data_IF_452221223200
#
_entry.id   IF_452221223200
#
_cell.length_a   1.000
_cell.length_b   1.000
_cell.length_c   1.000
_cell.angle_alpha   90.00
_cell.angle_beta   90.00
_cell.angle_gamma   90.00
#
_symmetry.space_group_name_H-M   'P 1'
#
loop_
_entity.id
_entity.type
_entity.pdbx_description
1 polymer ?
#
# COMPACT_ATOMS: atom_id res chain seq x y z
N UNK A 1 36.26 -31.20 -34.49
CA UNK A 1 34.93 -31.75 -34.80
C UNK A 1 34.28 -31.08 -33.49
N UNK A 2 32.95 -30.10 -33.83
CA UNK A 2 32.46 -29.63 -33.07
C UNK A 2 31.56 -30.62 -32.81
N UNK A 3 30.94 -31.37 -31.44
CA UNK A 3 29.94 -32.35 -31.39
C UNK A 3 28.34 -31.65 -31.89
N UNK A 4 27.46 -32.34 -32.46
CA UNK A 4 25.93 -32.13 -32.78
C UNK A 4 25.39 -31.59 -31.00
N UNK A 5 25.59 -32.04 -30.22
CA UNK A 5 25.00 -31.43 -28.79
C UNK A 5 25.83 -30.21 -28.21
N UNK A 6 26.56 -29.69 -29.23
CA UNK A 6 27.09 -28.06 -28.76
C UNK A 6 26.17 -27.19 -29.40
N UNK A 7 26.21 -27.43 -31.02
CA UNK A 7 25.57 -26.66 -31.72
C UNK A 7 23.80 -26.40 -31.35
N UNK A 8 23.54 -27.86 -31.08
CA UNK A 8 21.71 -27.96 -30.39
C UNK A 8 21.78 -27.03 -29.32
N UNK A 9 22.76 -27.15 -28.01
CA UNK A 9 22.65 -26.52 -27.28
C UNK A 9 22.68 -24.80 -27.42
N UNK A 10 23.99 -24.44 -28.41
CA UNK A 10 24.31 -23.16 -28.50
C UNK A 10 23.01 -22.47 -29.37
N UNK A 11 22.57 -23.55 -30.40
CA UNK A 11 20.59 -22.59 -31.12
C UNK A 11 19.43 -22.54 -29.74
N UNK A 12 19.17 -23.61 -29.07
CA UNK A 12 18.68 -23.03 -27.61
C UNK A 12 19.31 -22.31 -27.22
N UNK A 13 20.26 -22.27 -26.51
CA UNK A 13 20.84 -20.80 -25.92
C UNK A 13 20.56 -19.28 -27.27
N UNK A 14 20.58 -19.62 -28.06
CA UNK A 14 20.28 -18.21 -28.75
C UNK A 14 18.80 -18.08 -28.80
N UNK A 15 17.95 -19.10 -29.79
CA UNK A 15 16.62 -19.01 -29.14
C UNK A 15 16.13 -18.86 -27.74
N UNK A 16 15.92 -19.60 -26.89
CA UNK A 16 15.63 -19.77 -25.31
C UNK A 16 16.37 -19.81 -24.33
N UNK A 17 18.12 -19.03 -24.75
CA UNK A 17 19.03 -18.77 -23.73
C UNK A 17 18.34 -17.85 -22.76
N UNK A 18 18.27 -17.81 -21.83
CA UNK A 18 17.63 -16.05 -20.87
C UNK A 18 18.55 -15.66 -21.22
N UNK A 19 17.56 -14.58 -21.64
CA UNK A 19 18.07 -13.51 -21.36
C UNK A 19 18.33 -12.96 -21.02
N UNK A 20 19.41 -12.50 -20.02
CA UNK A 20 20.05 -12.26 -18.43
C UNK A 20 18.65 -12.17 -17.62
N UNK A 21 18.43 -13.00 -16.94
CA UNK A 21 17.21 -12.88 -16.06
C UNK A 21 17.19 -11.84 -14.96
N UNK A 22 18.46 -11.20 -14.78
CA UNK A 22 18.89 -10.10 -13.90
C UNK A 22 18.47 -9.03 -15.06
N UNK A 23 19.04 -8.61 -15.99
CA UNK A 23 18.47 -7.84 -16.87
C UNK A 23 16.62 -8.06 -17.51
N UNK A 24 16.32 -8.62 -17.44
CA UNK A 24 14.65 -9.03 -17.18
C UNK A 24 14.14 -8.54 -16.24
N UNK A 25 14.43 -8.96 -15.26
CA UNK A 25 14.12 -8.26 -13.70
C UNK A 25 13.77 -7.08 -13.50
N UNK A 26 15.45 -6.21 -14.02
CA UNK A 26 15.41 -4.94 -14.38
C UNK A 26 14.72 -4.05 -14.70
N UNK A 27 14.32 -4.56 -16.16
CA UNK A 27 13.39 -4.35 -16.98
C UNK A 27 11.77 -4.33 -16.31
N UNK A 28 11.32 -5.45 -15.55
CA UNK A 28 10.11 -5.46 -15.14
C UNK A 28 10.08 -4.73 -13.88
N UNK A 29 10.86 -4.27 -13.30
CA UNK A 29 10.79 -3.75 -11.89
C UNK A 29 11.04 -2.00 -12.62
N UNK A 30 11.57 -1.59 -13.49
CA UNK A 30 11.30 -0.52 -13.79
C UNK A 30 10.10 0.26 -14.79
N UNK A 31 8.93 -1.34 -15.32
CA UNK A 31 7.85 -0.70 -15.82
C UNK A 31 7.07 -0.79 -14.42
N UNK A 32 7.40 -1.61 -13.43
CA UNK A 32 6.12 -1.33 -12.02
C UNK A 32 7.21 -0.02 -11.62
N UNK A 33 8.03 0.52 -11.67
CA UNK A 33 8.27 1.69 -11.00
C UNK A 33 7.56 2.68 -11.60
N UNK A 34 7.14 2.44 -12.98
CA UNK A 34 6.26 3.43 -13.92
C UNK A 34 4.74 3.58 -13.62
N UNK A 35 4.62 2.11 -13.45
CA UNK A 35 2.87 1.75 -13.17
C UNK A 35 2.23 2.65 -11.84
N UNK A 36 2.21 3.51 -11.72
CA UNK A 36 2.05 4.28 -10.33
C UNK A 36 0.24 4.19 -10.37
N UNK A 37 -0.62 3.78 -11.19
CA UNK A 37 -1.50 3.07 -10.96
C UNK A 37 -1.77 1.94 -10.18
N UNK A 38 -1.24 0.95 -10.55
CA UNK A 38 -1.20 -0.17 -9.53
C UNK A 38 -0.85 0.06 -7.98
N UNK A 39 0.35 0.61 -7.80
CA UNK A 39 0.42 1.62 -6.30
C UNK A 39 -0.61 2.24 -5.66
N UNK A 40 -1.32 2.76 -6.62
CA UNK A 40 -2.36 3.53 -5.73
C UNK A 40 -3.75 2.46 -5.87
N UNK A 41 -4.13 1.31 -6.67
CA UNK A 41 -5.10 1.13 -6.61
C UNK A 41 -5.13 -0.08 -5.50
N UNK A 42 -4.13 -0.64 -5.75
CA UNK A 42 -3.75 -1.78 -4.49
C UNK A 42 -2.12 -1.77 -4.19
N UNK A 43 -1.53 -1.25 -3.56
CA UNK A 43 -0.57 -1.24 -2.66
C UNK A 43 -0.04 -2.76 -2.00
N UNK A 44 -0.73 -3.30 -1.57
CA UNK A 44 -0.64 -4.41 -1.17
C UNK A 44 -0.03 -5.45 -2.32
N UNK A 45 -0.38 -5.66 -3.15
CA UNK A 45 -0.61 -6.17 -5.02
C UNK A 45 0.92 -5.52 -5.32
N UNK A 46 1.35 -4.08 -5.62
CA UNK A 46 1.99 -4.15 -6.21
C UNK A 46 3.46 -4.17 -4.93
N UNK A 47 3.44 -3.87 -3.88
CA UNK A 47 4.37 -4.78 -3.14
C UNK A 47 5.19 -6.02 -3.03
N UNK A 48 4.18 -6.76 -3.37
CA UNK A 48 4.52 -8.34 -3.42
C UNK A 48 5.56 -8.84 -4.70
N UNK A 49 4.76 -7.78 -5.91
CA UNK A 49 5.53 -7.61 -7.29
C UNK A 49 7.22 -7.30 -7.19
N UNK A 50 6.71 -5.89 -6.41
CA UNK A 50 8.25 -5.88 -5.79
C UNK A 50 9.77 -6.75 -5.77
N UNK A 51 8.91 -7.32 -4.17
CA UNK A 51 9.81 -8.86 -3.66
C UNK A 51 10.48 -9.61 -4.24
N UNK A 52 9.17 -10.12 -5.20
CA UNK A 52 9.32 -11.15 -6.73
C UNK A 52 10.76 -10.85 -7.02
N UNK A 53 10.62 -9.77 -7.95
CA UNK A 53 12.10 -8.95 -8.22
C UNK A 53 13.03 -8.52 -7.91
N UNK A 54 12.68 -7.77 -6.86
CA UNK A 54 13.80 -7.46 -6.06
C UNK A 54 15.02 -8.26 -6.17
N UNK A 55 14.36 -9.66 -5.21
CA UNK A 55 15.49 -11.07 -5.22
C UNK A 55 16.70 -10.99 -6.60
N UNK A 56 16.01 -10.80 -7.61
CA UNK A 56 16.23 -11.51 -9.36
C UNK A 56 17.21 -9.83 -9.56
N UNK A 57 16.86 -8.72 -9.43
CA UNK A 57 17.44 -7.70 -10.03
C UNK A 57 19.00 -6.98 -9.79
N UNK A 58 19.06 -7.19 -8.34
CA UNK A 58 20.57 -7.35 -7.38
C UNK A 58 20.45 -5.52 -7.88
N UNK A 59 19.22 -4.76 -7.23
CA UNK A 59 19.26 -3.42 -7.36
C UNK A 59 19.85 -3.12 -5.84
N UNK A 60 20.59 -2.06 -5.88
CA UNK A 60 20.80 -1.07 -4.44
C UNK A 60 19.52 -0.48 -3.49
N UNK A 61 19.89 -0.94 -2.12
CA UNK A 61 18.80 -1.13 -1.51
C UNK A 61 18.19 0.94 -1.82
N UNK A 62 19.13 1.73 -1.69
CA UNK A 62 19.04 3.30 -1.40
C UNK A 62 18.55 3.55 -2.88
N UNK A 63 18.23 3.15 -3.79
CA UNK A 63 17.87 3.45 -4.85
C UNK A 63 16.39 2.93 -5.31
N UNK A 64 15.91 1.85 -4.49
CA UNK A 64 15.10 0.90 -4.24
C UNK A 64 13.56 2.17 -3.67
N UNK A 65 14.47 2.45 -2.17
CA UNK A 65 13.53 3.74 -1.18
C UNK A 65 13.32 4.31 -2.49
N UNK A 66 14.38 5.67 -3.02
CA UNK A 66 14.29 6.58 -2.96
C UNK A 66 13.40 6.32 -4.65
N UNK A 67 13.17 5.40 -5.35
CA UNK A 67 11.95 5.26 -6.33
C UNK A 67 10.76 4.82 -5.89
N UNK A 68 10.56 4.30 -4.83
CA UNK A 68 9.19 3.86 -4.39
C UNK A 68 8.97 4.99 -3.58
N UNK A 69 9.95 6.00 -2.79
CA UNK A 69 9.04 7.07 -2.17
C UNK A 69 8.51 8.42 -2.96
N UNK A 70 8.51 8.01 -4.30
CA UNK A 70 8.24 8.97 -5.54
C UNK A 70 6.64 8.56 -5.95
N UNK A 71 6.64 7.31 -5.52
CA UNK A 71 5.01 6.62 -6.38
C UNK A 71 4.40 6.57 -5.22
N UNK A 72 4.64 6.16 -3.93
CA UNK A 72 3.98 6.22 -2.94
C UNK A 72 2.68 7.60 -2.87
N UNK A 73 1.59 7.25 -2.15
CA UNK A 73 0.53 8.62 -2.35
C UNK A 73 1.29 9.49 -0.90
N UNK A 74 0.52 10.30 -1.04
CA UNK A 74 0.55 12.05 -0.66
C UNK A 74 0.39 11.50 1.03
N UNK A 75 -0.60 10.70 1.39
CA UNK A 75 -1.04 10.73 2.68
C UNK A 75 0.48 9.51 3.43
N UNK A 76 0.42 8.57 2.53
CA UNK A 76 1.78 7.63 3.08
C UNK A 76 3.01 8.43 3.40
N UNK A 77 3.55 9.56 2.53
CA UNK A 77 4.59 10.57 2.05
C UNK A 77 4.74 11.98 3.98
N UNK A 78 3.37 12.04 4.14
CA UNK A 78 2.80 12.79 4.74
C UNK A 78 2.95 11.70 6.52
N UNK A 79 2.84 10.42 6.77
CA UNK A 79 3.06 9.44 7.53
C UNK A 79 4.34 9.42 8.07
N UNK A 80 4.93 9.28 6.97
CA UNK A 80 6.53 8.82 6.85
C UNK A 80 7.39 9.91 7.44
N UNK A 81 7.16 11.60 7.07
CA UNK A 81 7.63 12.50 7.86
C UNK A 81 7.22 12.43 8.98
N UNK A 82 6.03 12.23 9.69
CA UNK A 82 6.01 12.43 11.08
C UNK A 82 6.75 10.71 11.28
N UNK A 83 6.82 10.42 11.22
CA UNK A 83 7.42 9.39 11.66
C UNK A 83 8.97 9.20 11.77
N UNK A 84 9.72 10.10 10.98
CA UNK A 84 11.07 10.87 11.06
C UNK A 84 11.19 11.27 12.33
N UNK A 85 10.46 12.20 12.78
CA UNK A 85 10.55 12.85 13.70
C UNK A 85 10.71 12.37 15.25
N UNK A 86 10.58 10.63 15.25
CA UNK A 86 10.51 9.84 16.17
C UNK A 86 11.30 8.37 15.89
N UNK A 87 11.10 8.21 14.78
CA UNK A 87 11.72 6.54 14.79
C UNK A 87 12.88 6.83 13.84
N UNK A 88 13.96 5.91 13.59
CA UNK A 88 14.66 5.46 12.51
C UNK A 88 13.93 4.66 11.40
N UNK A 89 14.07 5.54 9.76
CA UNK A 89 13.41 4.94 8.86
C UNK A 89 14.47 3.89 8.34
N UNK A 90 13.85 2.62 7.85
CA UNK A 90 14.74 1.36 7.58
C UNK A 90 15.73 1.64 6.41
N UNK A 91 16.76 1.25 6.28
CA UNK A 91 17.47 1.53 4.96
C UNK A 91 17.62 0.38 4.31
N UNK A 92 17.35 -1.05 5.16
CA UNK A 92 17.20 -1.77 4.45
C UNK A 92 15.74 -2.23 3.34
N UNK A 93 15.59 -2.63 1.93
CA UNK A 93 14.74 -2.46 1.08
C UNK A 93 13.64 -2.99 1.78
N UNK A 94 13.95 -4.63 2.34
CA UNK A 94 12.85 -5.58 2.61
C UNK A 94 11.98 -5.21 3.85
N UNK A 95 12.75 -4.35 4.96
CA UNK A 95 12.32 -3.96 6.43
C UNK A 95 11.83 -2.62 5.69
N UNK A 96 12.15 -1.95 4.51
CA UNK A 96 11.50 -0.32 4.40
C UNK A 96 9.89 -1.00 3.57
N UNK A 97 10.05 -1.73 3.12
CA UNK A 97 8.50 -2.12 2.58
C UNK A 97 7.84 -2.80 3.64
N UNK A 98 8.04 -3.47 4.12
CA UNK A 98 7.04 -4.13 5.36
C UNK A 98 6.98 -2.85 6.67
N UNK A 99 7.95 -1.71 6.37
CA UNK A 99 7.64 -0.78 7.27
C UNK A 99 6.06 0.14 6.73
N UNK A 100 6.33 0.38 5.14
CA UNK A 100 5.66 1.09 4.75
C UNK A 100 4.14 0.45 4.45
N UNK A 101 3.93 -1.23 4.70
CA UNK A 101 2.65 -1.67 4.40
C UNK A 101 2.02 -1.71 5.88
N UNK A 102 3.05 -1.66 7.02
CA UNK A 102 2.52 -1.03 8.44
C UNK A 102 1.57 -0.03 8.19
N UNK A 103 2.42 1.25 7.55
CA UNK A 103 1.52 2.54 7.41
C UNK A 103 0.39 2.99 6.80
N UNK A 104 0.32 1.50 5.75
CA UNK A 104 -0.78 1.83 4.74
C UNK A 104 -1.65 0.89 5.36
N UNK A 105 -1.85 0.10 6.30
CA UNK A 105 -2.50 -0.73 7.43
C UNK A 105 -2.93 0.82 8.35
N UNK A 106 -2.44 1.30 8.92
CA UNK A 106 -2.73 2.41 9.89
C UNK A 106 -3.69 3.03 9.46
N UNK A 107 -3.20 3.69 8.09
CA UNK A 107 -3.72 4.84 6.97
C UNK A 107 -4.96 4.34 7.21
N UNK A 108 -5.48 3.29 6.16
CA UNK A 108 -6.44 2.84 4.95
C UNK A 108 -7.33 2.09 6.02
N UNK A 109 -6.66 0.82 6.86
CA UNK A 109 -7.45 0.04 7.52
C UNK A 109 -8.35 0.45 8.66
N UNK A 110 -7.64 0.96 9.45
CA UNK A 110 -8.46 2.06 10.60
C UNK A 110 -9.50 3.19 9.68
N UNK A 111 -9.19 3.35 8.76
CA UNK A 111 -10.40 4.53 8.20
C UNK A 111 -11.36 3.28 8.09
N UNK A 112 -11.18 2.22 7.47
CA UNK A 112 -12.57 1.20 7.12
C UNK A 112 -13.33 0.85 8.40
N UNK A 113 -12.78 0.69 9.77
CA UNK A 113 -12.98 0.56 11.06
C UNK A 113 -13.94 1.70 11.17
N UNK A 114 -13.71 3.20 10.98
CA UNK A 114 -14.38 4.34 11.14
C UNK A 114 -15.32 4.48 10.54
N UNK A 115 -15.67 2.89 9.73
CA UNK A 115 -17.42 3.10 9.36
C UNK A 115 -18.15 2.00 9.54
N UNK A 116 -17.68 1.29 10.24
CA UNK A 116 -18.42 -0.22 11.29
C UNK A 116 -19.34 0.24 12.16
N UNK A 117 -18.66 1.40 13.24
CA UNK A 117 -19.42 2.34 13.48
C UNK A 117 -20.44 3.51 13.10
N UNK A 118 -21.80 2.89 12.30
CA UNK A 118 -23.08 3.63 12.16
C UNK A 118 -23.09 4.59 13.00
N UNK A 119 -23.03 5.74 13.46
CA UNK A 119 -23.26 6.87 13.97
C UNK A 119 -24.67 6.72 14.12
N UNK A 120 -25.15 5.43 15.17
CA UNK A 120 -26.18 5.33 16.26
C UNK A 120 -26.01 6.89 17.40
N UNK A 121 -26.33 8.14 16.81
CA UNK A 121 -26.56 9.06 17.77
C UNK A 121 -27.83 8.77 17.95
N UNK A 122 -28.21 7.85 18.91
CA UNK A 122 -29.47 8.14 19.80
C UNK A 122 -29.76 9.16 20.20
N UNK A 123 -31.41 9.77 20.45
CA UNK A 123 -32.02 10.37 20.37
C UNK A 123 -31.24 11.86 20.47
N UNK A 124 -31.70 12.69 19.82
CA UNK A 124 -31.41 13.62 19.52
C UNK A 124 -32.40 14.67 20.52
N UNK A 125 -32.00 14.89 21.96
CA UNK A 125 -32.44 15.94 23.06
C UNK A 125 -32.16 17.21 21.84
N UNK A 126 -33.08 17.37 20.45
CA UNK A 126 -34.00 18.85 20.47
C UNK A 126 -35.37 18.77 21.48
N UNK A 127 -34.84 19.57 22.26
CA UNK A 127 -35.38 20.29 23.16
C UNK A 127 -37.19 20.66 22.07
N UNK A 128 -37.58 20.51 21.50
CA UNK A 128 -38.97 20.97 21.13
C UNK A 128 -39.92 21.60 22.34
N UNK A 129 -39.85 23.14 21.42
CA UNK A 129 -40.16 24.37 22.38
C UNK A 129 -41.29 24.83 21.79
N UNK A 130 -42.58 23.68 21.98
CA UNK A 130 -43.55 23.70 21.74
C UNK A 130 -45.01 22.56 21.89
N UNK A 131 -43.99 21.72 23.51
CA UNK A 131 -44.94 20.94 24.13
C UNK A 131 -45.46 21.54 25.43
N UNK A 132 -45.59 23.07 25.62
CA UNK A 132 -45.63 23.55 26.98
C UNK A 132 -46.76 24.12 26.29
N UNK A 133 -48.04 23.21 26.45
CA UNK A 133 -49.42 23.69 26.79
C UNK A 133 -50.87 23.02 26.88
N UNK A 134 -50.47 21.40 26.99
CA UNK A 134 -51.25 20.32 27.53
C UNK A 134 -51.24 19.70 28.59
N UNK A 135 -50.61 20.25 29.80
CA UNK A 135 -50.55 19.12 30.82
C UNK A 135 -51.18 20.13 31.95
N UNK A 136 -51.67 21.23 31.60
CA UNK A 136 -52.40 21.53 33.23
C UNK A 136 -53.53 21.38 32.50
N UNK A 137 -54.53 20.17 33.47
CA UNK A 137 -55.60 19.89 33.00
C UNK A 137 -55.78 18.37 33.30
N UNK A 138 -55.12 17.70 34.08
CA UNK A 138 -55.50 16.25 34.71
C UNK A 138 -55.30 16.02 36.22
N UNK A 139 -55.06 17.07 37.02
CA UNK A 139 -54.87 16.78 38.80
C UNK A 139 -56.17 18.16 39.33
N UNK A 140 -57.40 17.74 39.10
CA UNK A 140 -58.16 18.86 39.82
C UNK A 140 -59.66 18.45 39.33
N UNK A 141 -59.85 16.89 39.60
CA UNK A 141 -61.29 16.22 39.60
C UNK A 141 -61.21 14.99 40.33
N UNK A 142 -60.97 14.52 41.76
CA UNK A 142 -61.84 14.39 42.46
C UNK A 142 -61.43 14.67 44.19
#
# INVERSE_FOLDING_TARGET
TIDLWDEVIHELNVQYGQQDEKEGAKKELMALFMNTDLAHKNFVKYAEKFRTLDHISGYENSLLIDKLSLVIEKDMCLALIGYKSGNNIPTKWGEYLDFLLEIFKDIYLDKAQGCIFGKDKGPSDAIDIDAVETKISKERAD
#
